data_IF_319560731153
#
_entry.id   IF_319560731153
#
_cell.length_a   1.000
_cell.length_b   1.000
_cell.length_c   1.000
_cell.angle_alpha   90.00
_cell.angle_beta   90.00
_cell.angle_gamma   90.00
#
_symmetry.space_group_name_H-M   'P 1'
#
loop_
_entity.id
_entity.type
_entity.pdbx_description
1 polymer ?
#
# COMPACT_ATOMS: atom_id res chain seq x y z
N UNK A 1 2.83 -21.15 -9.34
CA UNK A 1 3.71 -19.87 -9.67
C UNK A 1 4.47 -19.78 -8.45
N UNK A 2 4.36 -20.20 -7.51
CA UNK A 2 4.95 -20.70 -5.96
C UNK A 2 6.40 -21.29 -6.69
N UNK A 3 7.91 -21.19 -5.87
CA UNK A 3 8.62 -22.03 -5.84
C UNK A 3 8.44 -23.05 -4.82
N UNK A 4 8.75 -24.38 -5.20
CA UNK A 4 8.59 -25.09 -4.68
C UNK A 4 10.11 -25.48 -4.14
N UNK A 5 11.22 -25.30 -4.24
CA UNK A 5 12.58 -25.41 -3.50
C UNK A 5 12.38 -24.39 -2.64
N UNK A 6 13.00 -25.48 -1.32
CA UNK A 6 13.39 -24.44 -0.01
C UNK A 6 13.74 -22.95 -0.34
N UNK A 7 13.67 -22.06 -0.02
CA UNK A 7 14.44 -21.21 0.78
C UNK A 7 14.39 -20.26 1.38
N UNK A 8 15.15 -19.36 2.05
CA UNK A 8 15.43 -18.51 3.08
C UNK A 8 14.50 -17.82 3.46
N UNK A 9 14.19 -17.28 4.38
CA UNK A 9 12.89 -16.35 5.11
C UNK A 9 13.38 -14.85 4.39
N UNK A 10 12.17 -14.10 3.59
CA UNK A 10 12.16 -13.03 3.02
C UNK A 10 11.42 -12.27 4.86
N UNK A 11 11.67 -10.76 4.49
CA UNK A 11 11.31 -9.68 5.67
C UNK A 11 9.90 -8.99 5.41
N UNK A 12 9.06 -9.58 6.55
CA UNK A 12 8.10 -8.13 6.23
C UNK A 12 8.15 -7.09 7.27
N UNK A 13 8.91 -6.06 7.19
CA UNK A 13 8.85 -4.93 8.28
C UNK A 13 7.09 -4.13 7.98
N UNK A 14 6.14 -4.31 9.29
CA UNK A 14 5.57 -3.29 9.56
C UNK A 14 5.86 -2.07 10.11
N UNK A 15 6.24 -1.20 9.69
CA UNK A 15 6.43 0.29 10.64
C UNK A 15 5.61 1.42 10.45
N UNK A 16 5.63 1.53 11.53
CA UNK A 16 4.64 2.29 12.76
C UNK A 16 5.16 3.52 12.44
N UNK A 17 3.76 4.61 12.51
CA UNK A 17 4.38 6.01 11.81
C UNK A 17 3.15 7.06 11.79
N UNK A 18 3.66 8.26 12.09
CA UNK A 18 2.64 9.30 11.69
C UNK A 18 2.84 10.35 11.31
N UNK A 19 1.77 11.39 11.38
CA UNK A 19 2.07 12.40 9.81
C UNK A 19 2.48 13.78 10.81
N UNK A 20 2.24 13.70 11.95
CA UNK A 20 2.48 14.80 13.48
C UNK A 20 4.08 14.04 14.09
N UNK A 21 4.74 12.46 13.31
CA UNK A 21 5.66 12.26 14.25
C UNK A 21 7.49 12.68 13.67
N UNK A 22 8.07 13.47 14.65
CA UNK A 22 8.60 14.40 13.68
C UNK A 22 10.23 13.52 13.29
N UNK A 23 10.22 12.69 13.94
CA UNK A 23 11.40 11.10 13.81
C UNK A 23 10.90 10.08 12.82
N UNK A 24 9.66 10.18 12.29
CA UNK A 24 9.59 8.88 11.31
C UNK A 24 10.34 8.95 9.96
N UNK A 25 10.00 10.27 9.41
CA UNK A 25 10.34 10.17 8.43
C UNK A 25 12.15 9.62 8.34
N UNK A 26 12.77 9.61 8.98
CA UNK A 26 14.35 9.16 9.52
C UNK A 26 14.15 7.31 9.45
N UNK A 27 12.97 6.40 9.78
CA UNK A 27 12.44 5.36 9.95
C UNK A 27 12.24 5.00 8.30
N UNK A 28 10.98 5.60 7.93
CA UNK A 28 11.38 5.69 6.16
C UNK A 28 12.09 5.50 5.58
N UNK A 29 13.03 6.20 5.66
CA UNK A 29 14.25 6.14 5.00
C UNK A 29 15.04 4.80 5.13
N UNK A 30 15.21 4.24 6.13
CA UNK A 30 16.05 3.62 7.23
C UNK A 30 14.97 2.39 6.50
N UNK A 31 14.00 2.17 6.12
CA UNK A 31 13.35 0.81 5.56
C UNK A 31 13.16 1.25 4.29
N UNK A 32 13.16 2.43 3.76
CA UNK A 32 13.70 1.86 1.88
C UNK A 32 14.81 1.62 1.77
N UNK A 33 15.84 2.25 2.41
CA UNK A 33 17.48 1.85 1.85
C UNK A 33 17.66 0.15 2.11
N UNK A 34 16.53 -0.73 3.38
CA UNK A 34 16.69 -1.85 3.62
C UNK A 34 16.19 -2.43 2.68
N UNK A 35 15.24 -2.48 2.03
CA UNK A 35 14.10 -2.78 0.82
C UNK A 35 15.20 -2.74 -0.47
N UNK A 36 15.75 -1.28 -1.07
CA UNK A 36 16.59 -1.30 -2.02
C UNK A 36 18.14 -2.17 -1.86
N UNK A 37 18.72 -2.55 -0.45
CA UNK A 37 19.75 -3.09 -0.78
C UNK A 37 18.91 -4.94 -0.77
N UNK A 38 18.13 -5.03 -0.48
CA UNK A 38 17.32 -6.28 -0.67
C UNK A 38 16.36 -6.82 -1.48
N UNK A 39 15.65 -5.68 -2.56
CA UNK A 39 14.37 -5.67 -3.15
C UNK A 39 13.40 -6.84 -3.47
N UNK A 40 14.05 -7.83 -3.56
CA UNK A 40 13.27 -9.33 -3.45
C UNK A 40 13.00 -9.88 -2.34
N UNK A 41 13.59 -9.34 -1.14
CA UNK A 41 13.61 -10.07 -0.11
C UNK A 41 13.14 -9.17 1.32
N UNK A 42 13.10 -8.33 1.50
CA UNK A 42 12.59 -7.31 2.32
C UNK A 42 11.14 -6.33 1.63
N UNK A 43 10.40 -6.40 2.26
CA UNK A 43 9.72 -5.93 1.66
C UNK A 43 8.58 -4.78 2.64
N UNK A 44 8.32 -3.92 2.94
CA UNK A 44 7.72 -2.65 3.60
C UNK A 44 5.54 -2.54 3.96
N UNK A 45 5.52 -2.55 4.88
CA UNK A 45 4.01 -1.95 5.41
C UNK A 45 4.34 -0.78 6.29
N UNK A 46 3.83 0.48 5.71
CA UNK A 46 4.09 1.62 6.43
C UNK A 46 2.64 2.02 7.10
N UNK A 47 2.56 1.66 8.53
CA UNK A 47 0.93 1.90 9.38
C UNK A 47 1.12 3.53 9.75
N UNK A 48 0.37 3.71 9.09
CA UNK A 48 -0.45 5.07 10.36
C UNK A 48 -1.31 4.95 11.59
N UNK A 49 -0.82 4.81 12.40
CA UNK A 49 -1.67 4.36 13.77
C UNK A 49 -1.52 5.61 15.10
N UNK A 50 -2.17 5.74 15.86
CA UNK A 50 -2.06 6.37 17.26
C UNK A 50 -2.46 7.30 16.97
N UNK A 51 -1.58 8.81 18.08
CA UNK A 51 -2.03 9.89 17.87
C UNK A 51 -1.09 10.55 17.24
N UNK A 52 -0.27 9.95 17.03
CA UNK A 52 1.02 10.91 15.25
C UNK A 52 -0.02 10.71 14.46
N UNK A 53 -0.45 9.52 14.50
CA UNK A 53 -1.14 9.58 12.98
C UNK A 53 -2.67 10.41 12.75
N UNK A 54 -3.14 11.14 14.05
CA UNK A 54 -4.29 11.78 14.13
C UNK A 54 -4.37 12.82 13.17
N UNK A 55 -5.07 13.26 12.36
CA UNK A 55 -5.79 14.35 11.49
C UNK A 55 -5.41 15.71 12.21
N UNK A 56 -4.32 16.47 11.39
CA UNK A 56 -4.42 18.27 11.99
C UNK A 56 -5.44 18.97 11.43
N UNK A 57 -6.93 19.09 12.31
CA UNK A 57 -7.98 19.86 12.10
C UNK A 57 -8.78 19.34 10.87
N UNK A 58 -8.64 19.64 9.24
CA UNK A 58 -9.71 19.48 8.08
C UNK A 58 -8.36 18.56 7.66
N UNK A 59 -7.25 18.20 7.85
CA UNK A 59 -5.78 17.57 7.07
C UNK A 59 -6.22 16.14 6.85
N UNK A 60 -5.44 15.57 6.20
CA UNK A 60 -5.39 14.21 5.65
C UNK A 60 -5.37 13.07 7.07
N UNK A 61 -6.54 12.13 6.84
CA UNK A 61 -6.28 10.75 7.61
C UNK A 61 -5.76 10.09 6.96
N UNK A 62 -4.68 9.26 7.28
CA UNK A 62 -3.92 8.13 6.67
C UNK A 62 -4.26 6.89 7.63
N UNK A 63 -5.07 7.23 8.59
CA UNK A 63 -5.60 5.63 9.27
C UNK A 63 -5.92 4.81 8.36
N UNK A 64 -6.05 3.57 8.95
CA UNK A 64 -6.89 2.25 8.38
C UNK A 64 -7.41 1.47 10.29
N UNK A 65 -8.81 0.81 9.54
CA UNK A 65 -9.26 0.42 10.84
C UNK A 65 -8.22 -0.98 11.20
N UNK A 66 -7.27 -1.17 10.56
CA UNK A 66 -6.33 -2.50 10.87
C UNK A 66 -5.13 -2.59 11.85
N UNK A 67 -4.54 -0.91 11.67
CA UNK A 67 -3.50 -0.28 12.24
C UNK A 67 -3.23 -0.07 13.80
N UNK A 68 -4.70 0.00 14.36
CA UNK A 68 -4.32 -0.05 15.97
C UNK A 68 -4.37 -1.46 16.51
N UNK A 69 -4.75 -2.72 15.71
CA UNK A 69 -4.91 -3.58 16.22
C UNK A 69 -3.44 -4.19 16.22
N UNK A 70 -2.51 -4.15 14.98
CA UNK A 70 -1.60 -4.58 14.77
C UNK A 70 -0.81 -3.64 15.20
N UNK A 71 -0.33 -2.37 15.65
CA UNK A 71 0.80 -1.72 16.44
C UNK A 71 0.27 -2.12 18.35
N UNK A 72 -0.86 -2.75 18.70
CA UNK A 72 -1.42 -3.34 20.24
C UNK A 72 -0.32 -4.29 20.23
N UNK A 73 -1.09 -5.32 18.71
CA UNK A 73 -0.11 -7.23 19.41
C UNK A 73 1.48 -6.79 18.92
N UNK A 74 2.19 -5.92 18.78
CA UNK A 74 3.51 -5.52 18.10
C UNK A 74 4.05 -5.16 19.80
N UNK A 75 3.10 -4.57 20.87
CA UNK A 75 3.57 -4.15 21.79
C UNK A 75 4.33 -2.38 21.62
N UNK A 76 3.83 -1.80 20.71
CA UNK A 76 4.49 -0.72 20.70
C UNK A 76 4.41 0.52 21.37
N UNK A 77 5.24 1.20 21.97
CA UNK A 77 5.56 2.10 22.98
C UNK A 77 6.21 3.61 22.55
N UNK A 78 6.59 3.89 21.07
CA UNK A 78 7.00 4.34 20.97
C UNK A 78 7.50 4.37 19.34
N UNK A 79 7.78 5.73 18.57
CA UNK A 79 7.58 6.14 17.42
C UNK A 79 8.84 7.03 16.98
N UNK A 80 9.29 6.51 15.44
CA UNK A 80 9.23 5.65 14.88
C UNK A 80 9.17 4.42 15.73
N UNK A 81 8.64 3.22 15.07
CA UNK A 81 9.00 1.76 15.49
C UNK A 81 8.70 1.29 14.67
N UNK A 82 9.13 -0.18 14.60
CA UNK A 82 8.87 -1.58 13.40
C UNK A 82 8.95 -2.87 13.82
N UNK A 83 8.03 -3.73 13.20
CA UNK A 83 8.48 -4.95 13.73
C UNK A 83 8.99 -5.91 12.71
N UNK A 84 9.79 -6.18 12.77
CA UNK A 84 10.79 -7.54 11.20
C UNK A 84 10.09 -9.01 11.53
N UNK A 85 9.47 -9.38 11.03
CA UNK A 85 8.41 -10.53 10.66
C UNK A 85 7.62 -10.70 12.08
N UNK A 86 7.85 -9.77 13.16
CA UNK A 86 6.96 -10.42 14.08
C UNK A 86 7.01 -10.57 15.02
N UNK A 87 9.24 -11.21 14.70
CA UNK A 87 10.11 -12.11 15.53
C UNK A 87 9.41 -11.25 16.63
N UNK A 88 10.44 -12.22 18.16
CA UNK A 88 10.58 -11.47 19.43
C UNK A 88 12.19 -11.40 19.63
N UNK A 89 12.40 -10.06 18.99
CA UNK A 89 14.22 -10.35 19.25
C UNK A 89 14.68 -9.74 20.99
N UNK A 90 15.57 -9.75 21.18
CA UNK A 90 15.85 -9.42 22.62
C UNK A 90 16.14 -7.69 22.75
N UNK A 91 16.12 -7.11 21.85
CA UNK A 91 15.36 -5.16 21.48
C UNK A 91 14.75 -4.93 21.08
N UNK A 92 13.81 -5.58 22.04
CA UNK A 92 12.28 -4.76 21.74
C UNK A 92 11.74 -3.83 22.26
N UNK A 93 10.67 -3.02 21.88
CA UNK A 93 10.27 -2.07 22.91
C UNK A 93 9.42 -3.12 23.90
N UNK A 94 9.48 -2.78 25.23
CA UNK A 94 8.49 -3.36 26.32
C UNK A 94 7.85 -4.74 26.27
N UNK A 95 8.69 -5.59 25.73
CA UNK A 95 9.05 -6.92 25.66
C UNK A 95 7.62 -7.67 24.11
N UNK A 96 7.84 -6.75 23.62
CA UNK A 96 6.54 -7.03 22.52
C UNK A 96 7.59 -7.41 21.23
N UNK A 97 7.40 -6.81 19.60
CA UNK A 97 8.08 -7.35 18.62
C UNK A 97 8.42 -6.00 18.33
N UNK A 98 7.65 -4.74 18.37
CA UNK A 98 7.95 -3.49 18.01
C UNK A 98 9.54 -3.25 18.38
N UNK A 99 10.56 -2.66 17.39
CA UNK A 99 12.07 -2.45 17.79
C UNK A 99 12.28 -1.10 17.56
N UNK A 100 13.36 0.06 17.55
CA UNK A 100 13.65 1.33 17.45
C UNK A 100 14.47 0.69 15.60
N UNK A 101 13.84 1.78 14.95
CA UNK A 101 14.58 2.36 13.95
C UNK A 101 16.17 1.54 13.51
N UNK A 102 16.73 2.09 14.66
CA UNK A 102 18.47 1.44 14.82
C UNK A 102 18.34 -0.45 14.32
N UNK A 103 17.70 -0.97 15.02
CA UNK A 103 17.99 -2.08 14.85
C UNK A 103 17.47 -3.03 13.87
N UNK A 104 15.95 -2.41 13.04
CA UNK A 104 15.86 -2.88 11.68
C UNK A 104 16.95 -3.74 10.86
N UNK A 105 18.00 -3.67 10.55
CA UNK A 105 19.12 -3.55 9.13
C UNK A 105 19.83 -5.26 10.66
N UNK A 106 19.89 -4.80 11.49
CA UNK A 106 20.50 -6.20 12.45
C UNK A 106 19.39 -7.61 12.66
N UNK A 107 18.29 -7.05 12.89
CA UNK A 107 17.66 -8.36 13.20
C UNK A 107 16.82 -8.59 11.37
N UNK A 108 16.63 -7.90 10.21
CA UNK A 108 16.92 -8.72 9.19
C UNK A 108 17.84 -9.14 8.75
N UNK A 109 19.00 -8.56 8.79
CA UNK A 109 19.92 -9.93 8.73
C UNK A 109 20.08 -11.71 9.10
N UNK A 110 19.77 -11.30 10.56
CA UNK A 110 19.22 -12.26 11.19
C UNK A 110 18.18 -13.54 10.86
N UNK A 111 17.43 -12.57 10.25
CA UNK A 111 16.26 -13.79 9.46
C UNK A 111 16.22 -14.38 8.32
N UNK A 112 17.09 -13.05 7.65
CA UNK A 112 17.52 -13.31 6.21
C UNK A 112 18.57 -14.66 5.71
N UNK A 113 18.96 -14.89 6.35
CA UNK A 113 19.60 -16.02 6.58
C UNK A 113 19.22 -17.80 7.00
N UNK A 114 18.16 -17.80 7.74
CA UNK A 114 17.10 -18.73 8.17
C UNK A 114 17.12 -18.80 7.31
N UNK A 115 16.98 -20.62 7.17
CA UNK A 115 15.56 -21.40 6.09
C UNK A 115 14.45 -20.91 6.76
N UNK A 116 12.78 -20.91 5.44
CA UNK A 116 11.88 -20.67 5.46
C UNK A 116 11.11 -22.14 5.32
N UNK A 117 10.17 -22.15 6.23
CA UNK A 117 9.55 -23.74 5.77
C UNK A 117 8.27 -23.49 4.96
N UNK A 118 8.05 -22.08 4.37
CA UNK A 118 6.92 -22.18 3.41
C UNK A 118 7.60 -20.99 2.47
N UNK A 119 7.18 -20.90 1.31
CA UNK A 119 7.32 -20.05 -0.20
C UNK A 119 5.92 -19.46 -0.02
N UNK A 120 5.60 -18.48 -0.42
CA UNK A 120 4.59 -17.46 -0.96
C UNK A 120 5.14 -17.30 -2.29
N UNK A 121 4.46 -17.44 -3.38
CA UNK A 121 4.00 -16.49 -4.48
C UNK A 121 2.52 -15.67 -4.90
N UNK A 122 2.17 -14.53 -4.95
CA UNK A 122 1.44 -14.01 -5.77
C UNK A 122 1.18 -12.93 -7.10
N UNK A 123 -0.05 -13.44 -7.89
CA UNK A 123 -0.36 -12.67 -9.09
C UNK A 123 -1.39 -11.66 -9.42
N UNK A 124 -1.01 -10.58 -9.72
CA UNK A 124 -2.01 -10.05 -9.18
C UNK A 124 -2.41 -9.30 -10.56
N UNK A 125 -3.63 -8.73 -11.02
CA UNK A 125 -4.11 -7.86 -11.91
C UNK A 125 -5.09 -6.80 -11.58
N UNK A 126 -5.18 -5.78 -11.79
CA UNK A 126 -6.23 -4.76 -12.05
C UNK A 126 -7.09 -4.63 -13.18
N UNK A 127 -8.21 -4.70 -13.79
CA UNK A 127 -8.85 -4.26 -14.24
C UNK A 127 -9.22 -2.46 -14.26
N UNK A 128 -9.01 -1.90 -15.22
CA UNK A 128 -9.12 -0.67 -14.97
C UNK A 128 -10.30 -0.07 -15.41
N UNK A 129 -11.12 -0.90 -16.38
CA UNK A 129 -12.13 -0.35 -16.73
C UNK A 129 -13.59 -0.77 -15.55
N UNK A 130 -13.38 -1.63 -14.71
CA UNK A 130 -14.21 -1.91 -13.62
C UNK A 130 -13.44 -1.33 -12.30
N UNK A 131 -12.15 -0.96 -12.20
CA UNK A 131 -11.71 -1.16 -10.84
C UNK A 131 -11.98 -1.96 -10.19
N UNK A 132 -11.27 -3.07 -10.98
CA UNK A 132 -11.37 -4.29 -9.71
C UNK A 132 -9.98 -5.04 -9.69
N UNK A 133 -9.29 -4.71 -8.69
CA UNK A 133 -8.58 -5.95 -8.26
C UNK A 133 -8.48 -7.52 -8.22
N UNK A 134 -7.73 -8.45 -9.03
CA UNK A 134 -7.64 -9.78 -8.55
C UNK A 134 -6.27 -10.07 -8.02
N UNK A 135 -6.38 -10.61 -7.30
CA UNK A 135 -5.25 -11.38 -6.37
C UNK A 135 -5.19 -12.74 -6.23
N UNK A 136 -4.44 -13.64 -6.53
CA UNK A 136 -4.00 -15.10 -6.64
C UNK A 136 -2.40 -15.16 -5.60
N UNK A 137 -3.08 -15.67 -4.83
CA UNK A 137 -2.07 -16.15 -3.64
C UNK A 137 -1.35 -17.95 -3.73
N UNK A 138 -0.08 -18.57 -3.68
CA UNK A 138 0.03 -19.55 -3.60
C UNK A 138 1.11 -19.71 -2.46
N UNK A 139 0.84 -20.78 -1.39
CA UNK A 139 1.68 -20.98 -0.29
C UNK A 139 2.32 -22.55 -0.15
N UNK A 140 2.98 -22.61 -0.64
CA UNK A 140 4.09 -24.32 -0.66
C UNK A 140 4.84 -24.38 0.61
N UNK A 141 4.53 -25.44 1.26
CA UNK A 141 5.05 -25.75 2.57
C UNK A 141 5.82 -26.39 2.11
N UNK A 142 7.40 -25.89 2.26
CA UNK A 142 8.77 -26.83 2.22
C UNK A 142 9.27 -27.76 3.33
N UNK A 143 9.08 -27.01 4.66
CA UNK A 143 9.39 -27.60 6.11
C UNK A 143 8.24 -28.25 6.60
N UNK A 144 8.83 -28.49 8.10
CA UNK A 144 7.92 -29.04 8.74
C UNK A 144 7.38 -28.17 9.90
N UNK A 145 5.90 -28.20 10.22
CA UNK A 145 5.73 -26.85 10.94
C UNK A 145 5.58 -27.76 12.85
N UNK A 146 5.54 -27.04 13.83
CA UNK A 146 5.14 -27.71 14.85
C UNK A 146 3.83 -26.69 15.29
N UNK A 147 3.00 -26.18 14.89
CA UNK A 147 2.43 -25.49 14.92
C UNK A 147 0.66 -26.16 14.42
N UNK A 148 -0.27 -25.99 14.66
CA UNK A 148 -1.46 -26.91 13.76
C UNK A 148 -1.83 -25.87 12.60
N UNK A 149 -1.49 -24.87 12.70
CA UNK A 149 -2.62 -23.71 11.76
C UNK A 149 -1.68 -22.55 11.36
N UNK A 150 -1.50 -22.07 10.37
CA UNK A 150 -0.77 -20.51 9.75
C UNK A 150 -2.39 -19.67 9.86
N UNK A 151 -1.47 -18.73 9.10
CA UNK A 151 -2.68 -17.47 8.63
C UNK A 151 -1.94 -16.96 7.63
N UNK A 152 -2.32 -17.04 6.06
CA UNK A 152 -2.51 -16.06 5.29
C UNK A 152 -2.99 -14.86 5.59
N UNK A 153 -1.92 -13.40 5.23
CA UNK A 153 -2.37 -12.24 5.13
C UNK A 153 -2.16 -11.53 4.12
N UNK A 154 -2.87 -10.93 3.65
CA UNK A 154 -2.55 -10.08 2.26
C UNK A 154 -3.25 -8.69 2.26
N UNK A 155 -2.07 -7.86 2.38
CA UNK A 155 -1.89 -6.36 2.31
C UNK A 155 -2.08 -5.95 1.32
N UNK A 156 -2.69 -4.40 0.90
CA UNK A 156 -2.52 -4.06 -0.44
C UNK A 156 -1.70 -2.12 0.49
N UNK A 157 -0.96 -2.22 0.01
CA UNK A 157 -0.56 -1.18 -0.22
C UNK A 157 -0.14 -0.20 -1.21
N UNK A 158 0.00 1.37 -0.79
CA UNK A 158 0.16 2.05 -1.54
C UNK A 158 1.37 3.32 -1.99
N UNK A 159 1.95 3.48 -3.24
CA UNK A 159 3.49 4.37 -2.86
C UNK A 159 2.78 5.83 -3.83
N UNK A 160 3.48 7.27 -3.42
CA UNK A 160 3.60 8.00 -4.06
C UNK A 160 2.46 8.92 -3.44
N UNK A 161 1.89 8.62 -2.55
CA UNK A 161 0.44 9.67 -1.84
C UNK A 161 1.58 10.81 -1.26
N UNK A 162 1.17 11.78 -1.88
CA UNK A 162 1.38 13.20 -1.47
C UNK A 162 1.04 13.51 0.24
N UNK A 163 1.42 13.82 1.26
CA UNK A 163 0.40 14.49 1.88
C UNK A 163 2.01 15.51 3.41
N UNK A 164 1.08 16.01 4.54
CA UNK A 164 1.74 16.13 5.19
C UNK A 164 2.64 14.97 6.02
N UNK A 165 3.57 15.47 6.56
CA UNK A 165 4.47 14.96 7.36
C UNK A 165 5.74 15.64 8.13
N UNK A 166 6.06 16.06 9.37
CA UNK A 166 6.55 16.66 10.33
C UNK A 166 7.69 16.38 10.00
N UNK A 167 8.90 16.87 10.24
CA UNK A 167 10.35 16.24 10.05
C UNK A 167 11.02 15.89 8.84
N UNK A 168 10.17 15.85 7.72
CA UNK A 168 10.26 15.36 6.25
C UNK A 168 11.28 15.85 5.75
N UNK A 169 11.61 17.55 6.01
CA UNK A 169 12.38 18.19 5.01
C UNK A 169 14.10 17.57 5.75
N UNK A 170 14.23 17.50 6.93
CA UNK A 170 15.29 17.20 7.71
C UNK A 170 15.38 15.85 8.06
N UNK A 171 15.03 14.99 7.75
CA UNK A 171 15.33 13.55 8.02
C UNK A 171 14.91 13.00 7.19
N UNK A 172 14.67 13.30 5.68
CA UNK A 172 14.00 12.54 4.21
C UNK A 172 13.92 13.28 3.39
N UNK A 173 14.62 14.21 3.57
CA UNK A 173 14.51 15.13 2.55
C UNK A 173 14.22 15.17 0.56
N UNK A 174 14.49 13.65 0.44
CA UNK A 174 14.75 13.25 -0.44
C UNK A 174 12.77 12.42 -1.10
N UNK A 175 12.39 12.71 -0.10
CA UNK A 175 10.80 12.61 -0.30
C UNK A 175 9.87 13.38 -0.21
N UNK A 176 10.35 14.98 -0.29
CA UNK A 176 9.75 15.91 -0.28
C UNK A 176 9.84 15.89 -2.06
N UNK A 177 8.74 16.36 -2.41
CA UNK A 177 8.08 16.33 -3.81
C UNK A 177 8.15 17.93 -3.91
N UNK A 178 8.84 18.45 -5.28
CA UNK A 178 9.81 19.67 -5.07
C UNK A 178 8.78 20.48 -5.97
N UNK A 179 7.29 20.30 -6.18
CA UNK A 179 6.85 21.02 -6.84
C UNK A 179 5.48 21.28 -6.48
N UNK A 180 5.12 20.52 -5.13
CA UNK A 180 3.97 20.97 -4.10
C UNK A 180 4.54 21.16 -2.40
N UNK A 181 5.97 20.64 -2.23
CA UNK A 181 6.73 21.09 -1.03
C UNK A 181 5.91 19.66 -0.16
N UNK A 182 5.12 18.54 0.07
CA UNK A 182 4.77 17.81 0.63
C UNK A 182 5.35 16.48 0.43
N UNK A 183 5.24 15.97 1.36
CA UNK A 183 5.96 14.25 1.58
C UNK A 183 5.57 13.57 0.69
N UNK A 184 5.88 12.77 0.29
CA UNK A 184 5.79 12.04 -0.20
C UNK A 184 6.08 10.67 0.45
N UNK A 185 4.80 9.35 0.75
CA UNK A 185 4.76 8.59 1.19
C UNK A 185 4.67 6.92 0.28
N UNK A 186 5.04 6.60 0.69
CA UNK A 186 5.35 5.15 0.15
C UNK A 186 5.16 3.86 1.01
N UNK A 187 4.66 2.91 0.51
CA UNK A 187 4.31 1.60 1.16
C UNK A 187 3.51 1.59 2.42
N UNK A 188 2.57 2.90 1.83
CA UNK A 188 1.38 3.23 3.23
C UNK A 188 -0.04 2.31 2.99
N UNK A 189 0.01 1.07 3.76
CA UNK A 189 -1.28 0.29 4.27
C UNK A 189 -2.59 1.29 3.97
N UNK A 190 -3.29 0.45 3.22
CA UNK A 190 -4.74 1.25 2.78
C UNK A 190 -5.70 -0.05 2.79
N UNK A 191 -5.31 -1.33 3.07
CA UNK A 191 -6.39 -2.47 2.90
C UNK A 191 -5.84 -3.41 3.62
N UNK A 192 -6.18 -4.55 3.86
CA UNK A 192 -6.34 -6.22 4.13
C UNK A 192 -7.57 -6.96 3.76
N UNK A 193 -6.64 -7.51 2.45
CA UNK A 193 -7.87 -8.58 2.00
C UNK A 193 -8.49 -9.79 2.75
N UNK A 194 -7.36 -10.11 3.81
CA UNK A 194 -7.67 -11.01 4.64
C UNK A 194 -8.08 -10.72 6.31
N UNK A 195 -8.08 -9.35 6.60
CA UNK A 195 -8.22 -8.72 7.24
C UNK A 195 -6.72 -8.81 8.26
N UNK A 196 -6.96 -7.94 9.47
CA UNK A 196 -5.44 -8.25 10.14
C UNK A 196 -4.48 -9.39 10.27
N UNK A 197 -5.45 -10.30 10.99
CA UNK A 197 -4.68 -11.67 10.81
C UNK A 197 -4.64 -12.75 10.18
N UNK A 198 -5.16 -12.49 9.07
CA UNK A 198 -5.17 -13.62 8.09
C UNK A 198 -6.34 -14.66 7.53
N UNK A 199 -5.62 -15.33 7.05
CA UNK A 199 -7.25 -16.59 7.17
C UNK A 199 -6.20 -17.85 7.12
N UNK A 200 -7.02 -18.65 8.02
CA UNK A 200 -6.02 -19.82 8.17
C UNK A 200 -5.86 -20.75 7.21
N UNK A 201 -4.82 -21.50 7.42
CA UNK A 201 -4.36 -22.47 6.44
C UNK A 201 -3.94 -23.44 7.91
N UNK A 202 -4.57 -24.99 7.37
CA UNK A 202 -4.39 -26.17 8.01
C UNK A 202 -3.94 -27.01 7.82
N UNK A 203 -3.32 -27.38 6.27
CA UNK A 203 -2.36 -28.28 6.24
C UNK A 203 -1.40 -27.87 5.63
N UNK A 204 -0.58 -27.73 6.78
CA UNK A 204 0.58 -27.43 7.05
C UNK A 204 1.81 -28.39 6.64
N UNK A 205 1.47 -29.91 6.21
CA UNK A 205 2.41 -30.96 5.11
C UNK A 205 3.14 -30.41 4.26
N UNK A 206 4.74 -31.01 4.88
CA UNK A 206 5.48 -30.43 3.63
C UNK A 206 4.79 -31.18 2.39
N UNK A 207 5.23 -30.10 1.34
CA UNK A 207 4.79 -31.10 -0.12
C UNK A 207 3.86 -30.33 -0.80
N UNK A 208 2.94 -29.74 0.13
CA UNK A 208 1.44 -29.24 0.24
C UNK A 208 1.25 -27.64 0.05
N UNK A 209 0.66 -27.58 -1.23
CA UNK A 209 -0.07 -26.01 -1.78
C UNK A 209 -0.97 -25.91 -1.12
N UNK A 210 -1.34 -24.72 -0.67
CA UNK A 210 -2.42 -23.67 -0.29
C UNK A 210 -2.94 -22.81 -1.37
N UNK A 211 -3.75 -22.57 -2.06
CA UNK A 211 -4.08 -21.71 -2.97
C UNK A 211 -5.14 -20.43 -2.15
N UNK A 212 -5.05 -19.42 -2.75
CA UNK A 212 -6.45 -18.15 -2.27
C UNK A 212 -6.85 -17.73 -3.32
N UNK A 213 -7.68 -16.89 -3.64
CA UNK A 213 -7.82 -16.17 -4.93
C UNK A 213 -8.81 -15.10 -4.21
N UNK A 214 -8.77 -13.89 -4.47
CA UNK A 214 -9.74 -13.10 -3.92
C UNK A 214 -9.49 -11.72 -5.22
N UNK A 215 -11.29 -10.75 -5.15
CA UNK A 215 -11.27 -9.80 -5.73
C UNK A 215 -11.81 -9.01 -5.10
N UNK A 216 -11.29 -7.47 -5.11
CA UNK A 216 -11.52 -6.45 -4.38
C UNK A 216 -11.86 -5.53 -5.44
N UNK A 217 -12.73 -4.70 -5.33
CA UNK A 217 -13.22 -3.34 -5.95
C UNK A 217 -12.72 -2.16 -5.11
N UNK A 218 -11.69 -1.55 -5.77
CA UNK A 218 -10.69 -0.28 -5.30
C UNK A 218 -12.06 0.70 -5.04
N UNK A 219 -12.45 1.06 -4.13
CA UNK A 219 -12.76 2.19 -3.90
C UNK A 219 -12.23 3.54 -3.89
N UNK A 220 -12.88 4.73 -4.33
CA UNK A 220 -11.99 5.94 -4.15
C UNK A 220 -11.29 6.15 -2.72
N UNK A 221 -11.85 6.00 -2.07
CA UNK A 221 -11.03 6.19 -0.09
C UNK A 221 -11.73 5.37 0.13
N UNK A 222 -10.80 4.98 1.36
CA UNK A 222 -11.18 4.25 2.60
C UNK A 222 -11.93 4.42 3.39
N UNK A 223 -13.14 3.10 3.08
CA UNK A 223 -14.11 3.16 4.21
C UNK A 223 -14.48 3.90 6.05
N UNK A 224 -15.11 4.57 5.90
CA UNK A 224 -15.07 5.37 7.44
C UNK A 224 -13.95 5.73 7.73
N UNK A 225 -12.95 6.16 6.89
CA UNK A 225 -12.29 7.49 6.65
C UNK A 225 -12.05 8.72 5.45
N UNK A 226 -13.05 9.68 5.80
CA UNK A 226 -13.67 10.45 5.04
C UNK A 226 -12.34 11.88 4.65
N UNK A 227 -11.86 11.70 5.33
CA UNK A 227 -10.15 12.63 5.04
C UNK A 227 -8.80 11.68 4.17
N UNK A 228 -9.52 10.43 3.79
CA UNK A 228 -8.20 9.61 3.65
C UNK A 228 -8.25 10.01 1.78
N UNK A 229 -6.73 10.26 1.60
CA UNK A 229 -6.28 10.60 0.20
C UNK A 229 -7.33 9.50 -0.91
N UNK A 230 -7.53 9.73 -2.03
CA UNK A 230 -7.80 8.69 -3.31
C UNK A 230 -6.63 7.83 -3.14
N UNK A 231 -7.43 6.50 -3.38
CA UNK A 231 -6.65 5.28 -3.84
C UNK A 231 -6.53 5.45 -4.99
N UNK A 232 -4.96 5.47 -5.44
CA UNK A 232 -4.90 5.09 -6.79
C UNK A 232 -4.59 3.87 -7.33
N UNK A 233 -5.25 3.61 -8.09
CA UNK A 233 -4.83 2.04 -8.53
C UNK A 233 -3.31 1.82 -9.22
N UNK A 234 -3.22 2.43 -9.76
CA UNK A 234 -1.89 2.67 -10.67
C UNK A 234 -0.14 2.60 -9.77
N UNK A 235 -0.71 2.89 -8.28
CA UNK A 235 0.03 2.92 -7.44
C UNK A 235 0.20 1.94 -6.16
N UNK A 236 -0.85 0.55 -6.60
CA UNK A 236 -0.69 -0.50 -5.94
C UNK A 236 0.01 -1.18 -5.65
N UNK A 237 0.69 -1.83 -4.56
CA UNK A 237 1.55 -3.33 -4.50
C UNK A 237 0.93 -4.15 -3.21
N UNK A 238 1.07 -5.72 -3.32
CA UNK A 238 0.34 -6.37 -2.44
C UNK A 238 1.30 -6.97 -2.11
N UNK A 239 1.26 -7.30 -0.72
CA UNK A 239 2.01 -7.71 -0.05
C UNK A 239 1.42 -9.05 0.69
N UNK A 240 1.87 -10.41 0.48
CA UNK A 240 1.18 -11.31 1.21
C UNK A 240 2.29 -12.21 1.99
N UNK A 241 2.06 -12.55 2.88
CA UNK A 241 2.71 -13.41 3.36
C UNK A 241 1.80 -14.24 4.59
N UNK A 242 2.83 -15.60 4.96
CA UNK A 242 2.45 -16.39 6.38
C UNK A 242 3.19 -16.27 7.42
N UNK A 243 1.86 -16.16 8.31
CA UNK A 243 2.27 -16.26 9.86
C UNK A 243 1.81 -17.06 10.73
N UNK A 244 2.44 -17.35 12.06
CA UNK A 244 2.25 -18.11 13.15
C UNK A 244 0.79 -17.48 13.72
N UNK A 245 -0.21 -17.11 13.42
CA UNK A 245 -1.56 -16.74 14.45
C UNK A 245 -0.87 -15.25 14.52
N UNK A 246 -1.24 -14.51 15.12
CA UNK A 246 -1.09 -13.38 15.21
C UNK A 246 0.46 -12.52 15.33
N UNK A 247 1.31 -13.22 15.52
CA UNK A 247 2.84 -13.42 15.69
C UNK A 247 4.07 -13.96 14.59
N UNK A 248 5.12 -13.75 14.43
CA UNK A 248 6.32 -14.67 13.94
C UNK A 248 5.63 -14.87 11.98
N UNK A 249 5.97 -13.95 11.47
CA UNK A 249 5.80 -14.16 10.24
C UNK A 249 7.07 -15.18 9.49
N UNK A 250 6.73 -15.80 9.01
CA UNK A 250 7.19 -17.15 8.10
C UNK A 250 7.75 -16.88 6.94
N UNK A 251 7.52 -16.37 6.21
CA UNK A 251 8.00 -15.80 4.87
C UNK A 251 6.87 -14.95 4.11
N UNK A 252 7.09 -13.89 2.87
CA UNK A 252 5.97 -13.62 2.21
C UNK A 252 6.87 -13.12 1.34
N UNK A 253 5.91 -12.16 0.27
CA UNK A 253 6.44 -11.40 -0.99
C UNK A 253 5.68 -10.28 -1.23
N UNK A 254 6.08 -9.46 -2.46
CA UNK A 254 5.29 -8.19 -3.03
C UNK A 254 5.69 -8.43 -4.50
N UNK A 255 4.10 -7.90 -4.77
CA UNK A 255 3.98 -7.75 -6.21
C UNK A 255 3.22 -6.27 -6.62
N UNK A 256 3.86 -5.90 -7.72
CA UNK A 256 2.60 -4.87 -8.34
C UNK A 256 1.65 -5.30 -9.07
N UNK A 257 0.06 -4.77 -9.26
CA UNK A 257 -0.87 -5.62 -9.97
C UNK A 257 -0.29 -5.15 -11.30
N UNK A 258 -0.58 -6.09 -12.25
CA UNK A 258 0.11 -5.52 -13.99
C UNK A 258 -1.75 -5.07 -13.82
N UNK A 259 -1.55 -3.66 -14.99
CA UNK A 259 -3.01 -3.21 -15.34
C UNK A 259 -3.80 -3.98 -16.85
N UNK A 260 -4.65 -3.78 -16.47
CA UNK A 260 -5.45 -4.53 -18.02
C UNK A 260 -6.41 -3.40 -18.34
N UNK A 261 -6.19 -3.20 -19.38
CA UNK A 261 -6.82 -1.89 -20.33
C UNK A 261 -7.67 -2.15 -21.26
N UNK A 262 -9.07 -1.84 -21.12
CA UNK A 262 -10.27 -2.33 -22.29
C UNK A 262 -10.24 -1.84 -23.36
N UNK A 263 -9.13 -0.87 -23.42
CA UNK A 263 -9.26 -0.03 -24.65
C UNK A 263 -7.58 0.69 -24.99
N UNK A 264 -6.77 0.43 -25.93
CA UNK A 264 -5.88 1.48 -26.13
C UNK A 264 -5.90 2.99 -25.58
N UNK A 265 -7.37 3.63 -26.46
CA UNK A 265 -7.66 4.97 -25.81
C UNK A 265 -8.93 5.28 -24.90
N UNK A 266 -9.01 5.48 -24.28
CA UNK A 266 -10.03 5.41 -22.94
C UNK A 266 -10.04 6.86 -22.43
N UNK A 267 -10.93 7.54 -22.83
CA UNK A 267 -11.36 8.99 -21.96
C UNK A 267 -11.77 9.44 -21.06
N UNK A 268 -12.59 9.60 -19.79
CA UNK A 268 -13.76 9.21 -19.43
C UNK A 268 -13.69 10.67 -18.20
N UNK A 269 -14.91 11.50 -18.10
CA UNK A 269 -15.30 12.46 -17.89
C UNK A 269 -14.94 12.04 -15.86
N UNK A 270 -14.36 12.67 -15.34
CA UNK A 270 -14.20 12.65 -13.81
C UNK A 270 -15.20 13.74 -13.13
N UNK A 271 -15.26 15.34 -13.73
CA UNK A 271 -15.82 16.24 -12.95
C UNK A 271 -15.90 17.07 -14.35
N UNK A 272 -17.34 18.18 -13.94
CA UNK A 272 -17.14 19.41 -14.70
C UNK A 272 -17.80 20.21 -13.75
N UNK A 273 -17.12 21.67 -13.52
CA UNK A 273 -18.03 22.96 -13.28
C UNK A 273 -17.92 23.92 -13.87
N UNK A 274 -18.86 24.57 -13.79
CA UNK A 274 -18.88 26.26 -14.04
C UNK A 274 -20.18 26.79 -12.98
N UNK A 275 -20.14 28.06 -13.49
CA UNK A 275 -20.45 28.97 -12.49
C UNK A 275 -22.04 29.53 -12.68
N UNK A 276 -22.83 28.59 -12.11
CA UNK A 276 -24.21 29.09 -12.15
C UNK A 276 -25.06 29.30 -12.39
N UNK A 277 -24.82 30.86 -12.14
CA UNK A 277 -24.72 32.08 -11.70
C UNK A 277 -23.99 33.36 -11.98
N UNK A 278 -24.45 33.96 -13.29
CA UNK A 278 -23.36 34.90 -14.21
C UNK A 278 -23.84 36.41 -14.32
N UNK A 279 -22.74 37.30 -13.81
CA UNK A 279 -23.33 38.40 -14.04
C UNK A 279 -22.46 39.11 -15.18
N UNK A 280 -21.51 38.16 -15.87
CA UNK A 280 -20.72 38.51 -17.58
C UNK A 280 -20.99 37.50 -18.14
N UNK A 281 -20.87 37.74 -19.29
CA UNK A 281 -21.27 37.09 -20.41
C UNK A 281 -20.70 36.36 -20.86
N UNK A 282 -19.62 35.74 -19.68
CA UNK A 282 -18.34 34.74 -20.07
C UNK A 282 -18.25 33.91 -18.95
N UNK A 283 -18.10 33.08 -18.61
CA UNK A 283 -17.48 32.03 -17.59
C UNK A 283 -16.94 30.93 -18.13
N UNK A 284 -16.02 30.50 -17.09
CA UNK A 284 -15.22 29.33 -17.19
C UNK A 284 -15.91 28.11 -16.73
N UNK A 285 -16.01 27.17 -18.27
CA UNK A 285 -16.11 26.10 -17.83
C UNK A 285 -14.68 24.86 -17.35
N UNK A 286 -14.12 24.61 -16.16
CA UNK A 286 -13.49 23.32 -15.99
C UNK A 286 -14.25 21.87 -16.27
N UNK A 287 -13.56 21.59 -16.88
CA UNK A 287 -13.18 19.82 -16.72
C UNK A 287 -12.21 19.13 -16.74
N UNK A 288 -12.24 17.95 -15.77
CA UNK A 288 -11.25 16.92 -15.79
C UNK A 288 -11.53 15.90 -16.14
N UNK A 289 -10.61 15.21 -16.82
CA UNK A 289 -10.50 13.81 -17.28
C UNK A 289 -9.48 13.09 -17.26
N UNK A 290 -9.60 11.85 -17.52
CA UNK A 290 -8.13 10.92 -17.51
C UNK A 290 -8.48 9.84 -18.21
N UNK A 291 -7.39 9.50 -18.80
CA UNK A 291 -7.34 8.51 -19.87
C UNK A 291 -7.11 6.82 -18.98
N UNK A 292 -7.87 6.49 -18.95
CA UNK A 292 -7.90 5.00 -18.65
C UNK A 292 -7.55 3.79 -20.06
N UNK A 293 -6.99 4.18 -21.15
CA UNK A 293 -6.21 3.49 -21.80
C UNK A 293 -4.97 3.38 -21.64
N UNK A 294 -3.86 1.89 -22.26
CA UNK A 294 -2.83 2.18 -22.43
C UNK A 294 -2.11 2.84 -23.05
N UNK A 295 -2.56 3.89 -24.01
CA UNK A 295 -2.02 4.73 -24.93
C UNK A 295 -1.88 5.64 -24.68
N UNK A 296 -1.34 6.91 -24.73
CA UNK A 296 -1.08 8.19 -24.29
C UNK A 296 -2.36 9.14 -25.18
N UNK A 297 -2.95 9.47 -24.59
CA UNK A 297 -4.34 10.53 -25.65
C UNK A 297 -3.28 11.54 -25.37
N UNK A 298 -3.75 12.45 -27.04
CA UNK A 298 -2.99 13.37 -27.53
C UNK A 298 -4.02 14.52 -27.60
N UNK A 299 -4.99 13.65 -28.19
CA UNK A 299 -6.07 15.00 -28.17
C UNK A 299 -7.22 14.19 -28.74
N UNK A 300 -8.68 14.90 -28.06
CA UNK A 300 -9.93 15.02 -28.05
C UNK A 300 -11.15 15.72 -27.94
N UNK A 301 -12.14 15.62 -28.94
CA UNK A 301 -13.21 16.60 -28.37
C UNK A 301 -14.17 16.46 -27.61
N UNK A 302 -14.01 17.84 -26.92
CA UNK A 302 -14.85 18.22 -25.72
C UNK A 302 -16.59 18.80 -25.97
N UNK A 303 -17.14 18.09 -25.54
CA UNK A 303 -18.83 18.46 -26.26
C UNK A 303 -19.32 18.72 -24.71
N UNK A 304 -20.31 20.28 -25.10
CA UNK A 304 -21.01 21.06 -24.23
C UNK A 304 -22.00 21.26 -24.63
N UNK A 305 -23.07 21.71 -23.90
CA UNK A 305 -24.24 22.43 -24.50
C UNK A 305 -24.76 23.18 -23.27
N UNK A 306 -25.39 24.46 -23.55
CA UNK A 306 -25.34 25.92 -22.46
C UNK A 306 -26.84 26.10 -23.17
N UNK A 307 -27.65 25.68 -21.53
CA UNK A 307 -29.33 25.75 -21.26
C UNK A 307 -30.00 24.49 -22.80
N UNK A 308 -29.63 23.41 -22.71
CA UNK A 308 -30.01 22.82 -23.62
C UNK A 308 -30.35 23.14 -25.28
N UNK A 309 -29.03 24.35 -25.72
CA UNK A 309 -28.55 25.20 -26.55
C UNK A 309 -27.96 23.80 -27.80
N UNK A 310 -27.60 24.28 -28.69
CA UNK A 310 -27.09 23.90 -29.69
C UNK A 310 -25.24 23.05 -28.98
N UNK A 311 -24.71 22.10 -29.32
CA UNK A 311 -23.70 21.40 -28.57
C UNK A 311 -22.88 22.25 -29.61
N UNK A 312 -21.29 22.33 -28.17
CA UNK A 312 -20.35 23.03 -29.24
C UNK A 312 -19.35 21.83 -28.78
N UNK A 313 -18.13 22.23 -29.96
CA UNK A 313 -17.34 21.20 -29.58
C UNK A 313 -15.80 22.28 -29.53
N UNK A 314 -15.30 21.30 -28.16
CA UNK A 314 -13.83 22.12 -28.17
C UNK A 314 -12.58 21.30 -28.28
N UNK A 315 -11.85 20.85 -29.33
CA UNK A 315 -11.16 20.20 -29.33
C UNK A 315 -9.49 20.57 -28.69
N UNK A 316 -9.78 19.22 -27.74
CA UNK A 316 -8.81 19.59 -26.55
C UNK A 316 -7.30 18.91 -27.24
N UNK A 317 -5.97 19.80 -26.97
CA UNK A 317 -4.64 18.95 -27.00
C UNK A 317 -3.80 19.31 -26.55
N UNK A 318 -2.97 17.74 -25.99
CA UNK A 318 -2.12 17.17 -24.44
C UNK A 318 -1.31 15.81 -24.85
N UNK A 319 -1.40 15.58 -23.51
CA UNK A 319 -0.64 14.52 -23.49
C UNK A 319 -0.95 13.82 -21.46
N UNK A 320 -1.40 12.80 -21.78
CA UNK A 320 -2.38 12.09 -20.71
C UNK A 320 -2.34 11.12 -20.95
#
# INVERSE_FOLDING_TARGET
FVSTTPENKNIILEEFTGITCVWCPAGHLIGQQLHDANPNDVFLINIHTGGYASPQGAGTDFNTSFGAAIASQSGLSGYPAGTVNRHQFTMTQGGGTAMSRGDWGSASSQLLSQPSPVNVGIQASIDMATNTLTVDVEVYYTGTQTITSNCLNVAIVQNGILGPQSGGANYNPTAIDPATGLYTHQHMLRHMLTGQWGENITNLTPGTLYSYTNTWTIPNQISGYPLSPDIDATNLAIVAFVSEGQQEILSGTEISPSLVFANAYDANLISSSATDIMCTPTTDLTVNFKNYGNTNLTSLDIEYSVNSGTTITYPWTGNL
#
